data_IF_316644798637
#
_entry.id   IF_316644798637
#
_cell.length_a   1.000
_cell.length_b   1.000
_cell.length_c   1.000
_cell.angle_alpha   90.00
_cell.angle_beta   90.00
_cell.angle_gamma   90.00
#
_symmetry.space_group_name_H-M   'P 1'
#
loop_
_entity.id
_entity.type
_entity.pdbx_description
1 polymer ?
#
# COMPACT_ATOMS: atom_id res chain seq x y z
N UNK A 1 -49.21 -24.38 3.18
CA UNK A 1 -48.76 -24.65 4.55
C UNK A 1 -47.34 -24.03 4.33
N UNK A 2 -47.07 -22.52 4.50
CA UNK A 2 -45.88 -22.51 3.97
C UNK A 2 -44.95 -22.53 5.54
N UNK A 3 -43.88 -22.73 5.28
CA UNK A 3 -42.78 -22.59 6.37
C UNK A 3 -42.30 -21.72 6.69
N UNK A 4 -42.16 -21.00 7.92
CA UNK A 4 -41.52 -20.16 8.40
C UNK A 4 -39.89 -19.76 8.18
N UNK A 5 -39.80 -18.68 7.56
CA UNK A 5 -38.80 -18.62 7.13
C UNK A 5 -37.48 -18.46 8.46
N UNK A 6 -36.38 -18.99 8.57
CA UNK A 6 -35.56 -19.04 9.62
C UNK A 6 -34.84 -17.11 9.41
N UNK A 7 -34.94 -16.87 10.83
CA UNK A 7 -34.50 -15.40 11.16
C UNK A 7 -32.60 -15.14 10.82
N UNK A 8 -32.83 -13.84 9.85
CA UNK A 8 -31.27 -14.02 9.35
C UNK A 8 -30.25 -13.56 10.49
N UNK A 9 -29.03 -14.14 10.21
CA UNK A 9 -28.13 -13.57 11.51
C UNK A 9 -27.84 -12.24 11.24
N UNK A 10 -28.07 -11.88 12.78
CA UNK A 10 -27.81 -10.71 13.03
C UNK A 10 -25.97 -9.99 12.48
N UNK A 11 -26.02 -8.56 13.27
CA UNK A 11 -24.70 -8.31 13.05
C UNK A 11 -23.43 -8.87 13.72
N UNK A 12 -22.32 -9.33 13.23
CA UNK A 12 -21.00 -10.36 13.49
C UNK A 12 -21.01 -9.60 15.45
N UNK A 13 -21.52 -9.61 16.39
CA UNK A 13 -21.28 -9.50 17.34
C UNK A 13 -19.41 -9.41 17.66
N UNK A 14 -18.86 -9.24 18.31
CA UNK A 14 -17.06 -9.76 18.86
C UNK A 14 -17.59 -10.95 19.05
N UNK A 15 -16.45 -11.65 18.67
CA UNK A 15 -16.23 -12.89 19.59
C UNK A 15 -16.47 -12.72 21.06
N UNK A 16 -17.08 -13.68 21.19
CA UNK A 16 -17.46 -13.62 23.10
C UNK A 16 -16.28 -13.99 24.16
N UNK A 17 -14.98 -14.32 23.34
CA UNK A 17 -13.57 -14.50 23.84
C UNK A 17 -12.60 -14.04 24.54
N UNK A 18 -12.96 -12.55 24.08
CA UNK A 18 -11.70 -11.35 24.58
C UNK A 18 -10.64 -11.21 23.55
N UNK A 19 -10.45 -12.18 23.09
CA UNK A 19 -9.15 -12.29 22.05
C UNK A 19 -9.58 -11.46 20.53
N UNK A 20 -8.71 -10.60 20.74
CA UNK A 20 -8.51 -9.18 19.52
C UNK A 20 -8.28 -9.89 18.26
N UNK A 21 -8.78 -9.43 17.54
CA UNK A 21 -9.18 -9.79 15.87
C UNK A 21 -7.57 -9.65 14.91
N UNK A 22 -7.15 -10.80 14.81
CA UNK A 22 -6.43 -10.09 13.96
C UNK A 22 -6.47 -9.47 12.99
N UNK A 23 -5.50 -8.53 11.84
CA UNK A 23 -5.79 -8.00 10.50
C UNK A 23 -4.73 -7.62 9.67
N UNK A 24 -4.30 -8.02 8.84
CA UNK A 24 -3.59 -7.75 8.23
C UNK A 24 -3.66 -6.29 7.04
N UNK A 25 -3.24 -5.20 7.03
CA UNK A 25 -3.38 -3.84 6.16
C UNK A 25 -2.68 -3.67 4.70
N UNK A 26 -3.01 -3.26 4.26
CA UNK A 26 -2.59 -2.78 2.75
C UNK A 26 -2.87 -0.94 2.77
N UNK A 27 -2.01 -0.18 2.99
CA UNK A 27 -1.97 0.79 3.13
C UNK A 27 -1.75 1.71 1.49
N UNK A 28 -2.63 2.85 0.94
CA UNK A 28 -2.09 3.30 0.14
C UNK A 28 -0.92 4.34 -0.41
N UNK A 29 -0.14 4.79 -0.80
CA UNK A 29 0.33 5.87 -0.78
C UNK A 29 -0.62 7.24 -0.97
N UNK A 30 -0.23 8.94 -0.66
CA UNK A 30 -1.01 9.29 -0.56
C UNK A 30 -0.20 10.57 -0.10
N UNK A 31 0.72 10.82 0.26
CA UNK A 31 1.62 12.10 -0.01
C UNK A 31 0.72 12.30 1.82
N UNK A 32 0.25 13.34 1.93
CA UNK A 32 -0.12 14.30 3.51
C UNK A 32 -1.32 13.82 3.71
N UNK A 33 -2.22 13.37 3.01
CA UNK A 33 -3.58 12.43 2.91
C UNK A 33 -2.94 11.24 3.94
N UNK A 34 -1.97 10.92 4.49
CA UNK A 34 -1.64 9.78 5.35
C UNK A 34 -2.50 10.03 6.46
N UNK A 35 -2.86 11.23 6.96
CA UNK A 35 -3.27 11.67 8.58
C UNK A 35 -4.92 10.80 8.25
N UNK A 36 -5.61 11.16 6.78
CA UNK A 36 -6.71 9.87 6.54
C UNK A 36 -6.92 8.56 6.84
N UNK A 37 -5.32 7.83 6.41
CA UNK A 37 -5.30 6.34 7.27
C UNK A 37 -5.44 6.48 8.45
N UNK A 38 -4.46 7.57 9.16
CA UNK A 38 -4.63 6.75 10.29
C UNK A 38 -5.82 7.01 11.12
N UNK A 39 -6.50 8.43 10.85
CA UNK A 39 -8.18 7.98 11.13
C UNK A 39 -8.87 6.79 10.68
N UNK A 40 -8.64 6.02 9.88
CA UNK A 40 -9.30 4.62 9.80
C UNK A 40 -8.63 3.63 10.46
N UNK A 41 -7.02 3.92 11.21
CA UNK A 41 -6.47 2.89 11.63
C UNK A 41 -7.02 2.87 13.11
N UNK A 42 -7.31 4.02 13.35
CA UNK A 42 -8.00 4.39 15.25
C UNK A 42 -9.20 3.74 14.59
N UNK A 43 -10.17 4.16 14.12
CA UNK A 43 -11.41 3.56 14.06
C UNK A 43 -11.05 1.42 14.30
N UNK A 44 -10.21 0.96 13.53
CA UNK A 44 -9.85 -0.01 13.48
C UNK A 44 -9.38 -1.00 14.78
N UNK A 45 -8.55 -0.44 15.44
CA UNK A 45 -8.14 -0.42 16.88
C UNK A 45 -9.30 0.12 17.74
N UNK A 46 -10.21 0.60 17.91
CA UNK A 46 -11.96 0.48 18.34
C UNK A 46 -12.04 -0.18 18.30
N UNK A 47 -12.05 -0.77 17.03
CA UNK A 47 -13.09 -1.92 16.59
C UNK A 47 -12.58 -3.24 17.41
N UNK A 48 -11.56 -3.33 18.08
CA UNK A 48 -10.73 -4.30 18.54
C UNK A 48 -10.01 -5.20 17.86
N UNK A 49 -9.52 -4.78 16.64
CA UNK A 49 -8.77 -5.05 15.29
C UNK A 49 -7.45 -5.13 15.67
N UNK A 50 -6.04 -5.68 15.52
CA UNK A 50 -4.48 -5.70 16.14
C UNK A 50 -4.10 -6.19 14.56
N UNK A 51 -3.55 -4.85 14.30
CA UNK A 51 -2.79 -5.26 13.33
C UNK A 51 -1.24 -5.93 13.26
N UNK A 52 -1.63 -7.09 12.63
CA UNK A 52 -0.63 -8.26 12.40
C UNK A 52 0.64 -7.95 11.20
N UNK A 53 0.40 -7.50 10.49
CA UNK A 53 1.12 -7.00 9.21
C UNK A 53 0.76 -5.79 8.61
N UNK A 54 1.41 -5.48 7.56
CA UNK A 54 1.36 -4.18 6.69
C UNK A 54 2.29 -4.13 5.46
N UNK A 55 1.25 -3.73 4.57
CA UNK A 55 2.13 -3.67 3.32
C UNK A 55 1.59 -2.21 2.83
N UNK A 56 3.05 -1.35 2.77
CA UNK A 56 2.52 0.25 2.48
C UNK A 56 3.58 0.37 0.86
N UNK A 57 2.77 1.65 0.43
CA UNK A 57 3.68 2.62 -0.76
C UNK A 57 4.13 4.06 -0.20
N UNK A 58 4.63 4.78 -0.36
CA UNK A 58 4.92 5.91 0.29
C UNK A 58 4.06 6.33 1.46
N UNK A 59 3.22 7.29 1.57
CA UNK A 59 2.44 7.68 3.44
C UNK A 59 2.26 6.38 3.66
N UNK A 60 1.62 5.35 2.83
CA UNK A 60 1.40 3.93 3.48
C UNK A 60 2.44 3.35 4.32
N UNK A 61 3.57 3.40 3.85
CA UNK A 61 4.65 3.04 4.06
C UNK A 61 4.96 3.57 5.32
N UNK A 62 4.97 4.72 5.61
CA UNK A 62 5.17 5.78 6.60
C UNK A 62 4.19 5.07 7.68
N UNK A 63 2.58 5.18 7.55
CA UNK A 63 1.92 4.49 8.61
C UNK A 63 1.84 3.18 9.18
N UNK A 64 2.45 2.76 8.15
CA UNK A 64 3.15 1.39 8.13
C UNK A 64 4.14 0.66 9.35
N UNK A 65 5.26 1.70 8.94
CA UNK A 65 6.38 1.76 9.80
C UNK A 65 6.10 1.99 11.56
N UNK A 66 5.17 2.89 11.50
CA UNK A 66 4.68 4.00 12.93
C UNK A 66 4.11 2.52 13.33
N UNK A 67 2.70 1.81 12.70
CA UNK A 67 2.15 0.83 13.14
C UNK A 67 2.88 -0.41 13.77
N UNK A 68 3.39 -1.10 13.16
CA UNK A 68 4.32 -2.43 13.04
C UNK A 68 5.56 -2.13 14.36
N UNK A 69 6.10 -0.55 14.53
CA UNK A 69 6.89 -0.27 15.65
C UNK A 69 5.97 -0.21 17.09
N UNK A 70 4.79 -0.74 16.90
CA UNK A 70 3.71 -0.82 17.90
C UNK A 70 3.35 0.61 18.86
N UNK A 71 3.25 1.62 17.51
CA UNK A 71 2.43 2.91 18.76
C UNK A 71 1.47 2.63 17.84
N UNK A 72 0.23 3.55 19.18
CA UNK A 72 -1.17 3.39 18.85
C UNK A 72 -1.45 4.17 18.07
N UNK A 73 -2.63 3.81 17.60
CA UNK A 73 -2.66 4.68 16.04
C UNK A 73 -3.74 6.22 16.79
N UNK A 74 -4.03 6.15 17.86
CA UNK A 74 -4.33 7.25 18.65
C UNK A 74 -3.14 8.28 18.54
N UNK A 75 -1.93 7.93 19.08
CA UNK A 75 -0.76 8.08 18.71
C UNK A 75 0.22 8.66 17.77
N UNK A 76 -0.14 7.55 16.52
CA UNK A 76 0.27 8.00 14.95
C UNK A 76 -0.53 9.20 14.78
N UNK A 77 -2.23 9.28 15.20
CA UNK A 77 -2.80 10.62 14.36
C UNK A 77 -2.17 11.88 15.36
N UNK A 78 -1.60 11.82 16.10
CA UNK A 78 -1.21 13.12 16.41
C UNK A 78 0.11 13.40 16.44
N UNK A 79 0.91 12.26 16.14
CA UNK A 79 2.67 12.05 14.99
C UNK A 79 1.81 13.53 13.87
N UNK A 80 1.09 12.61 13.27
CA UNK A 80 0.87 13.02 11.82
C UNK A 80 0.16 14.52 12.09
N UNK A 81 -0.75 15.01 12.67
CA UNK A 81 -0.98 16.22 12.77
C UNK A 81 -0.50 17.09 13.36
N UNK A 82 0.76 16.61 14.30
CA UNK A 82 1.96 18.07 15.15
C UNK A 82 2.85 18.39 13.82
N UNK A 83 3.02 17.40 12.61
CA UNK A 83 4.21 17.02 11.93
C UNK A 83 4.28 18.37 10.62
N UNK A 84 5.17 19.37 10.88
CA UNK A 84 5.44 20.53 10.07
C UNK A 84 5.69 19.93 8.87
N UNK A 85 4.64 19.36 7.92
CA UNK A 85 5.08 18.70 6.13
C UNK A 85 6.01 19.74 5.25
N UNK A 86 6.02 21.19 6.09
CA UNK A 86 6.14 22.03 5.13
C UNK A 86 7.93 21.33 5.27
N UNK A 87 8.46 21.09 6.15
CA UNK A 87 10.00 20.67 6.69
C UNK A 87 10.64 19.63 5.78
N UNK A 88 9.53 18.85 4.78
CA UNK A 88 9.40 17.95 4.25
C UNK A 88 10.50 18.27 2.84
N UNK A 89 9.86 19.66 2.88
CA UNK A 89 10.37 20.26 1.63
C UNK A 89 12.16 20.32 1.53
N UNK A 90 12.97 20.07 2.12
CA UNK A 90 14.10 19.98 2.00
C UNK A 90 15.41 20.62 0.87
N UNK A 91 14.72 21.18 0.16
CA UNK A 91 15.47 21.57 -0.86
C UNK A 91 16.13 22.68 -1.26
N UNK A 92 16.97 22.77 -1.92
CA UNK A 92 18.35 23.82 -1.56
C UNK A 92 17.04 25.53 -1.67
N UNK A 93 18.23 26.34 -1.31
CA UNK A 93 16.97 27.65 -0.80
C UNK A 93 16.70 28.43 -2.68
N UNK A 94 17.81 28.10 -3.70
CA UNK A 94 18.11 28.07 -5.09
C UNK A 94 16.54 27.53 -5.90
N UNK A 95 16.33 26.91 -5.34
CA UNK A 95 15.33 25.73 -6.30
C UNK A 95 13.47 26.13 -5.73
N UNK A 96 13.44 27.58 -4.94
CA UNK A 96 12.15 27.79 -4.69
C UNK A 96 11.42 28.85 -6.00
N UNK A 97 11.99 29.41 -6.65
CA UNK A 97 11.89 29.98 -7.82
C UNK A 97 11.41 29.13 -8.71
N UNK A 98 10.48 28.62 -9.92
CA UNK A 98 10.27 27.84 -10.53
C UNK A 98 10.94 27.37 -11.74
N UNK A 99 12.36 28.27 -11.92
CA UNK A 99 13.04 27.87 -13.17
C UNK A 99 14.19 26.74 -12.43
N UNK A 100 14.52 27.53 -11.35
CA UNK A 100 15.01 26.89 -10.05
C UNK A 100 14.64 24.94 -9.93
N UNK A 101 13.06 24.98 -10.15
CA UNK A 101 12.55 23.46 -9.48
C UNK A 101 12.49 22.83 -10.79
N UNK A 102 12.70 23.33 -12.66
CA UNK A 102 13.06 23.23 -13.45
C UNK A 102 14.58 22.82 -13.61
N UNK A 103 15.17 23.60 -13.24
CA UNK A 103 16.72 22.49 -12.85
C UNK A 103 17.24 22.16 -12.00
N UNK A 104 16.97 22.04 -10.72
CA UNK A 104 16.72 20.73 -10.01
C UNK A 104 15.90 19.42 -10.60
N UNK A 105 15.36 19.64 -11.16
CA UNK A 105 15.01 18.38 -11.83
C UNK A 105 15.67 17.56 -12.98
N UNK A 106 15.96 18.66 -13.76
CA UNK A 106 16.96 18.47 -14.82
C UNK A 106 18.48 18.19 -14.25
N UNK A 107 18.86 18.42 -13.32
CA UNK A 107 20.17 18.12 -12.85
C UNK A 107 20.41 16.79 -11.83
N UNK A 108 18.90 16.91 -11.47
CA UNK A 108 19.28 16.17 -9.96
C UNK A 108 17.89 15.19 -9.79
N UNK A 109 16.80 14.83 -10.98
CA UNK A 109 15.72 14.21 -11.15
C UNK A 109 14.57 14.02 -9.78
N UNK A 110 14.89 15.38 -8.90
CA UNK A 110 14.19 15.65 -7.87
C UNK A 110 14.32 16.61 -6.81
N UNK A 111 13.22 17.64 -6.74
CA UNK A 111 13.96 19.24 -5.72
C UNK A 111 14.14 18.83 -4.15
N UNK A 112 13.36 18.12 -3.60
CA UNK A 112 13.66 17.76 -2.30
C UNK A 112 14.58 16.39 -2.26
N UNK A 113 15.74 16.71 -0.92
CA UNK A 113 16.63 15.42 -0.92
C UNK A 113 15.62 14.22 0.12
N UNK A 114 14.26 14.97 1.05
CA UNK A 114 14.18 13.61 1.78
C UNK A 114 14.80 13.36 2.98
N UNK A 115 16.30 14.14 3.32
CA UNK A 115 16.89 13.77 4.26
C UNK A 115 16.15 14.35 6.14
N UNK A 116 15.20 15.15 5.80
CA UNK A 116 14.81 15.08 7.05
C UNK A 116 13.32 14.47 7.30
N UNK A 117 12.58 14.27 6.47
CA UNK A 117 11.59 12.94 6.25
C UNK A 117 12.68 11.45 6.94
N UNK A 118 13.32 11.06 6.45
CA UNK A 118 14.36 10.37 6.96
C UNK A 118 15.02 9.92 8.50
N UNK A 119 15.45 11.34 8.87
CA UNK A 119 15.79 11.59 10.00
C UNK A 119 13.94 11.89 11.16
N UNK A 120 13.23 12.42 10.84
CA UNK A 120 11.93 12.56 11.54
C UNK A 120 11.45 11.31 11.52
N UNK A 121 11.63 10.45 10.96
CA UNK A 121 10.96 8.84 10.50
C UNK A 121 11.55 7.88 11.24
N UNK A 122 13.22 7.99 11.35
CA UNK A 122 14.48 7.53 12.54
C UNK A 122 13.89 8.00 14.01
N UNK A 123 13.57 9.43 14.32
CA UNK A 123 13.33 9.56 15.79
C UNK A 123 12.10 9.05 16.22
N UNK A 124 11.33 8.70 15.65
CA UNK A 124 9.53 8.24 15.98
C UNK A 124 9.88 6.77 15.76
N UNK A 125 10.79 6.17 15.12
CA UNK A 125 10.82 4.72 16.10
C UNK A 125 11.97 4.53 16.75
N UNK A 126 12.96 5.08 16.96
CA UNK A 126 13.58 5.07 17.92
C UNK A 126 12.83 5.55 19.35
N UNK A 127 11.79 6.58 19.27
CA UNK A 127 11.12 7.12 20.79
C UNK A 127 10.04 5.80 21.04
N UNK A 128 9.45 5.52 19.92
CA UNK A 128 8.76 4.14 20.33
C UNK A 128 9.17 3.09 20.12
N UNK A 129 9.95 1.82 19.66
CA UNK A 129 10.50 1.03 19.30
C UNK A 129 10.71 0.25 20.79
N UNK A 130 11.24 -0.68 20.55
CA UNK A 130 11.61 -1.41 21.63
C UNK A 130 12.73 -1.52 22.54
N UNK A 131 12.94 -1.13 23.20
CA UNK A 131 14.26 -1.20 24.06
C UNK A 131 15.09 -2.51 23.23
N UNK A 132 16.55 -1.60 23.11
CA UNK A 132 17.66 -1.92 22.15
C UNK A 132 16.98 -2.36 20.59
N UNK A 133 16.11 -1.93 20.21
CA UNK A 133 15.77 -2.31 18.78
C UNK A 133 16.98 -1.60 17.60
N UNK A 134 16.71 -2.36 16.76
CA UNK A 134 18.04 -1.72 15.71
C UNK A 134 17.71 -1.13 14.62
N UNK A 135 16.38 -0.73 14.04
CA UNK A 135 15.86 0.00 13.53
C UNK A 135 15.90 -0.34 12.07
N UNK A 136 16.07 -2.03 11.95
CA UNK A 136 15.91 -2.61 10.45
C UNK A 136 15.19 -3.39 10.92
N UNK A 137 14.65 -4.16 9.62
CA UNK A 137 13.50 -5.41 9.30
C UNK A 137 14.00 -6.48 10.38
N UNK A 138 14.95 -6.52 10.85
CA UNK A 138 14.82 -7.67 11.72
C UNK A 138 14.18 -7.24 12.92
N UNK A 139 14.22 -6.32 13.49
CA UNK A 139 13.26 -6.07 14.72
C UNK A 139 11.82 -6.42 14.38
N UNK A 140 11.13 -7.01 12.93
CA UNK A 140 9.82 -6.44 12.57
C UNK A 140 9.71 -8.32 12.22
N UNK A 141 10.38 -9.29 12.18
CA UNK A 141 9.94 -10.62 11.85
C UNK A 141 8.65 -10.76 12.95
N UNK A 142 8.23 -11.74 11.65
CA UNK A 142 6.84 -12.38 11.98
C UNK A 142 7.12 -13.77 12.46
N UNK A 143 6.50 -14.36 13.22
CA UNK A 143 6.56 -15.92 13.97
C UNK A 143 5.41 -16.18 13.56
N UNK A 144 5.13 -17.34 12.86
CA UNK A 144 3.26 -17.78 13.01
C UNK A 144 2.87 -18.35 14.23
N UNK A 145 1.55 -17.84 14.83
CA UNK A 145 0.84 -17.73 16.34
C UNK A 145 1.19 -19.29 16.58
N UNK A 146 0.91 -19.57 15.30
CA UNK A 146 0.25 -21.67 15.68
C UNK A 146 1.85 -22.30 15.82
N UNK A 147 2.33 -22.04 14.92
CA UNK A 147 3.65 -23.07 14.68
C UNK A 147 4.92 -22.16 15.20
N UNK A 148 5.00 -21.08 15.62
CA UNK A 148 6.37 -20.56 16.06
C UNK A 148 7.39 -20.31 15.14
N UNK A 149 7.46 -20.58 13.58
CA UNK A 149 7.83 -20.91 12.72
C UNK A 149 8.28 -19.63 12.30
N UNK A 150 8.61 -18.71 11.69
CA UNK A 150 9.27 -17.86 10.59
C UNK A 150 8.47 -18.34 9.26
N UNK A 151 7.56 -17.45 8.91
CA UNK A 151 7.00 -17.54 7.65
C UNK A 151 7.65 -17.45 6.58
N UNK A 152 7.81 -18.12 5.08
CA UNK A 152 8.11 -17.27 3.91
C UNK A 152 7.68 -16.30 3.24
N UNK A 153 9.03 -15.55 2.71
CA UNK A 153 7.91 -14.45 1.49
C UNK A 153 7.61 -13.36 2.32
N UNK A 154 6.61 -12.68 2.06
CA UNK A 154 5.73 -11.39 2.92
C UNK A 154 5.33 -11.64 4.15
N UNK A 155 4.86 -13.19 4.43
CA UNK A 155 4.02 -13.10 5.48
C UNK A 155 5.48 -13.53 6.36
N UNK A 156 6.44 -13.61 6.13
CA UNK A 156 7.82 -13.67 7.29
C UNK A 156 7.85 -12.08 7.70
N UNK A 157 7.63 -11.37 7.61
CA UNK A 157 7.54 -9.61 7.86
C UNK A 157 6.29 -9.11 8.62
N UNK A 158 6.59 -8.29 9.30
CA UNK A 158 5.31 -7.40 9.96
C UNK A 158 4.95 -5.85 9.06
N UNK A 159 6.12 -5.20 8.44
CA UNK A 159 6.08 -4.64 7.55
C UNK A 159 6.61 -5.22 5.58
N UNK A 160 6.04 -4.57 5.12
CA UNK A 160 6.05 -4.81 3.34
C UNK A 160 6.36 -3.32 3.11
N UNK A 161 7.46 -2.31 2.33
CA UNK A 161 7.43 -1.78 2.06
C UNK A 161 7.76 -1.51 0.25
N UNK A 162 6.66 -1.13 -0.66
CA UNK A 162 6.71 -1.02 -2.06
C UNK A 162 7.61 0.13 -2.63
N UNK A 163 8.75 0.04 -3.25
CA UNK A 163 9.65 0.56 -4.05
C UNK A 163 9.46 0.05 -5.53
N UNK A 164 9.51 1.54 -6.29
CA UNK A 164 9.54 0.81 -8.00
C UNK A 164 11.44 0.84 -8.19
N UNK A 165 11.83 -0.05 -8.62
CA UNK A 165 13.26 0.19 -8.84
C UNK A 165 13.64 0.66 -10.77
N UNK A 166 13.52 2.12 -11.02
CA UNK A 166 14.43 2.15 -12.05
C UNK A 166 15.02 1.77 -13.18
N UNK A 167 16.17 0.63 -12.36
CA UNK A 167 17.49 0.10 -12.62
C UNK A 167 16.72 -1.26 -13.43
N UNK A 168 15.85 -1.81 -12.55
CA UNK A 168 15.60 -3.28 -13.19
C UNK A 168 14.00 -2.92 -13.53
N UNK A 169 13.07 -2.08 -13.85
CA UNK A 169 12.07 -1.98 -14.48
C UNK A 169 10.90 -2.51 -13.68
N UNK A 170 11.06 -2.89 -12.56
CA UNK A 170 9.98 -3.47 -11.45
C UNK A 170 9.76 -3.09 -10.17
N UNK A 171 8.56 -3.03 -9.49
CA UNK A 171 8.08 -2.96 -8.35
C UNK A 171 8.81 -4.13 -7.30
N UNK A 172 9.96 -3.68 -6.28
CA UNK A 172 10.04 -4.04 -4.93
C UNK A 172 9.73 -4.07 -4.25
N UNK A 173 9.30 -5.29 -3.34
CA UNK A 173 8.68 -5.69 -2.49
C UNK A 173 10.21 -5.51 -1.04
N UNK A 174 10.12 -4.78 -0.17
CA UNK A 174 11.17 -4.67 0.74
C UNK A 174 10.62 -4.86 2.21
N UNK A 175 11.07 -5.99 3.05
CA UNK A 175 12.76 -6.88 2.97
C UNK A 175 12.46 -7.59 1.49
N UNK A 176 11.72 -8.22 1.30
CA UNK A 176 11.80 -9.51 0.08
C UNK A 176 13.10 -9.74 -0.58
N UNK A 177 12.88 -8.37 -1.12
CA UNK A 177 13.94 -8.43 -2.53
C UNK A 177 15.06 -7.41 -2.35
N UNK A 178 15.58 -7.85 -0.77
CA UNK A 178 17.01 -6.89 -0.02
C UNK A 178 17.90 -7.62 -1.02
N UNK A 179 17.84 -9.25 -1.39
CA UNK A 179 19.36 -9.69 -2.05
C UNK A 179 19.55 -9.23 -3.25
N UNK A 180 18.56 -8.49 -4.31
CA UNK A 180 18.48 -7.58 -5.33
C UNK A 180 19.16 -5.65 -5.01
N UNK A 181 18.96 -5.93 -3.99
CA UNK A 181 19.66 -4.89 -3.62
C UNK A 181 21.30 -4.73 -2.86
N UNK A 182 21.73 -5.88 -3.07
CA UNK A 182 23.15 -6.47 -2.21
C UNK A 182 23.26 -6.21 -0.63
N UNK A 183 21.99 -6.53 -0.03
CA UNK A 183 21.84 -6.65 1.14
C UNK A 183 20.58 -7.86 1.87
N UNK A 184 21.15 -8.01 3.09
CA UNK A 184 19.89 -9.03 3.69
C UNK A 184 18.83 -8.58 4.27
N UNK A 185 17.81 -9.07 3.81
CA UNK A 185 16.47 -8.61 5.21
C UNK A 185 16.35 -7.66 6.31
N UNK A 186 17.59 -8.81 7.43
CA UNK A 186 18.03 -8.16 8.18
C UNK A 186 18.91 -7.30 8.56
N UNK A 187 19.55 -6.66 8.04
CA UNK A 187 20.69 -5.53 7.60
C UNK A 187 19.79 -4.28 6.96
N UNK A 188 18.64 -4.44 6.19
CA UNK A 188 18.09 -3.20 5.67
C UNK A 188 17.53 -2.35 6.86
N UNK A 189 17.39 -1.77 6.82
CA UNK A 189 17.02 -0.22 7.79
C UNK A 189 15.70 0.39 7.25
N UNK A 190 15.03 -0.21 8.19
CA UNK A 190 12.71 0.33 7.77
C UNK A 190 12.94 2.13 7.02
N UNK A 191 13.84 2.87 8.12
CA UNK A 191 14.11 4.15 7.30
C UNK A 191 14.35 4.29 5.56
N UNK A 192 15.42 3.66 5.60
CA UNK A 192 15.63 4.10 4.23
C UNK A 192 14.89 2.95 3.39
N UNK A 193 13.88 1.72 3.65
CA UNK A 193 13.07 1.53 2.99
C UNK A 193 11.87 2.21 2.03
N UNK A 194 11.07 2.96 4.20
CA UNK A 194 10.40 4.33 3.76
C UNK A 194 10.62 4.87 2.99
N UNK A 195 12.15 6.02 2.48
CA UNK A 195 12.61 6.83 2.55
C UNK A 195 12.28 6.56 0.98
N UNK A 196 13.30 5.40 0.09
CA UNK A 196 12.84 5.30 -1.22
C UNK A 196 11.28 5.01 -1.75
N UNK A 197 10.69 4.11 -0.62
CA UNK A 197 9.08 4.76 -1.18
C UNK A 197 8.64 5.45 -0.95
N UNK A 198 8.87 6.53 -0.75
CA UNK A 198 8.54 8.30 -0.72
C UNK A 198 9.40 9.39 -1.46
N UNK A 199 9.85 8.83 -2.25
CA UNK A 199 10.54 9.01 -3.12
C UNK A 199 9.75 9.45 -4.77
N UNK A 200 9.08 10.41 -4.25
CA UNK A 200 7.99 10.92 -5.86
C UNK A 200 8.71 11.30 -6.83
N UNK A 201 8.78 10.64 -7.73
CA UNK A 201 9.27 11.21 -9.13
C UNK A 201 9.31 12.98 -9.25
N UNK A 202 10.03 13.63 -9.60
CA UNK A 202 10.30 15.22 -10.00
C UNK A 202 10.35 16.22 -8.61
N UNK A 203 9.93 15.21 -7.34
CA UNK A 203 9.47 15.97 -6.47
C UNK A 203 10.64 15.65 -4.83
N UNK A 204 10.80 14.28 -4.67
CA UNK A 204 12.06 13.37 -3.84
C UNK A 204 12.82 13.45 -4.66
N UNK A 205 14.47 13.64 -4.95
CA UNK A 205 15.29 12.88 -5.14
C UNK A 205 15.35 11.21 -5.48
N UNK A 206 15.70 10.75 -5.81
CA UNK A 206 15.58 9.10 -6.13
C UNK A 206 16.49 8.62 -4.85
N UNK A 207 16.33 7.77 -4.03
CA UNK A 207 17.43 6.90 -3.59
C UNK A 207 18.41 5.80 -4.11
N UNK A 208 19.59 5.95 -4.13
CA UNK A 208 20.48 5.66 -4.89
C UNK A 208 21.33 4.74 -3.60
N UNK A 209 20.82 3.19 -4.16
CA UNK A 209 21.39 2.31 -3.21
C UNK A 209 22.53 1.47 -3.94
N UNK A 210 23.42 1.49 -2.93
CA UNK A 210 24.23 0.67 -3.46
C UNK A 210 25.00 -0.53 -2.44
N UNK A 211 24.82 -1.59 -3.50
CA UNK A 211 24.95 -2.83 -2.63
C UNK A 211 26.17 -3.24 -2.73
N UNK A 212 26.77 -4.08 -1.95
CA UNK A 212 27.62 -4.75 -1.83
C UNK A 212 28.40 -5.41 -2.85
N UNK A 213 28.08 -5.38 -3.96
CA UNK A 213 28.51 -5.75 -5.59
C UNK A 213 28.38 -5.06 -6.60
N UNK A 214 28.58 -3.69 -5.90
CA UNK A 214 28.87 -2.34 -7.17
C UNK A 214 28.13 -1.64 -7.92
N UNK A 215 27.12 -2.47 -8.21
CA UNK A 215 25.98 -1.89 -8.87
C UNK A 215 24.95 -1.01 -8.42
N UNK A 216 25.24 0.05 -8.61
CA UNK A 216 23.74 1.53 -8.34
C UNK A 216 22.47 1.03 -8.62
N UNK A 217 21.47 0.56 -7.66
CA UNK A 217 20.16 0.64 -8.09
C UNK A 217 19.28 1.98 -7.95
N UNK A 218 18.40 2.31 -8.50
CA UNK A 218 17.70 3.57 -8.50
C UNK A 218 16.19 3.34 -8.21
N UNK A 219 16.33 3.42 -6.91
CA UNK A 219 14.66 3.55 -6.47
C UNK A 219 13.88 4.68 -6.21
N UNK A 220 12.55 4.85 -6.39
CA UNK A 220 11.72 5.65 -6.39
C UNK A 220 10.17 5.43 -5.90
N UNK A 221 9.99 6.70 -5.64
CA UNK A 221 8.05 6.00 -5.11
C UNK A 221 7.25 4.94 -5.53
N UNK A 222 6.86 3.84 -4.58
CA UNK A 222 5.88 2.51 -4.95
C UNK A 222 5.10 3.01 -6.01
N UNK A 223 4.41 4.11 -5.62
CA UNK A 223 3.53 4.18 -6.46
C UNK A 223 3.27 4.52 -7.69
N UNK A 224 4.40 4.92 -8.45
CA UNK A 224 5.30 4.51 -9.71
C UNK A 224 4.54 3.72 -10.27
N UNK A 225 4.45 2.39 -10.33
CA UNK A 225 4.25 1.12 -10.58
C UNK A 225 3.32 0.22 -9.64
N UNK A 226 2.74 0.55 -8.12
CA UNK A 226 1.53 0.05 -7.63
C UNK A 226 1.77 1.01 -6.62
N UNK A 227 0.49 1.44 -6.22
CA UNK A 227 0.25 2.45 -5.19
C UNK A 227 -0.44 1.65 -4.14
N UNK A 228 -1.35 -0.01 -4.73
CA UNK A 228 -2.15 0.00 -3.58
C UNK A 228 -1.37 -2.17 -3.77
N UNK A 229 -1.05 -2.43 -3.36
CA UNK A 229 -0.50 -3.84 -3.66
C UNK A 229 -1.08 -4.80 -2.64
N UNK A 230 -2.90 -4.87 -3.02
CA UNK A 230 -4.18 -5.58 -2.25
C UNK A 230 -3.75 -6.87 -1.69
N UNK A 231 -3.49 -7.20 -2.59
CA UNK A 231 -2.72 -9.22 -3.06
C UNK A 231 -1.53 -9.59 -2.28
N UNK A 232 -0.90 -8.40 -1.73
CA UNK A 232 0.68 -8.98 -1.08
C UNK A 232 0.49 -9.67 0.16
N UNK A 233 -0.25 -9.80 0.54
CA UNK A 233 -0.59 -11.20 1.95
C UNK A 233 -1.62 -12.28 1.13
N UNK A 234 -1.99 -11.96 0.41
CA UNK A 234 -2.82 -13.69 -0.50
C UNK A 234 -2.06 -14.71 -0.65
N UNK A 235 -2.68 -15.38 -0.04
CA UNK A 235 -2.20 -17.27 0.01
C UNK A 235 -2.43 -17.09 -1.33
N UNK A 236 -1.30 -17.81 -1.70
CA UNK A 236 -1.18 -18.97 -2.69
C UNK A 236 -2.55 -19.82 -3.32
N UNK A 237 -3.22 -19.88 -4.52
CA UNK A 237 -4.04 -20.68 -5.03
C UNK A 237 -5.56 -21.13 -4.29
N UNK A 238 -5.47 -19.07 -3.74
CA UNK A 238 -6.80 -18.87 -3.05
C UNK A 238 -7.41 -19.55 -1.65
N UNK A 239 -6.18 -19.90 -1.11
CA UNK A 239 -6.83 -20.58 0.60
C UNK A 239 -7.35 -19.61 0.92
N UNK A 240 -7.69 -19.90 1.93
CA UNK A 240 -8.69 -19.19 3.01
C UNK A 240 -7.57 -19.05 3.52
N UNK A 241 -7.85 -17.22 4.39
CA UNK A 241 -7.18 -16.52 4.97
C UNK A 241 -7.31 -16.72 6.57
N UNK A 242 -6.40 -17.29 7.44
CA UNK A 242 -6.92 -17.18 8.60
C UNK A 242 -7.52 -16.21 9.32
N UNK A 243 -7.48 -14.49 9.01
CA UNK A 243 -8.13 -13.88 9.43
C UNK A 243 -7.98 -12.60 7.72
N UNK A 244 -8.69 -11.44 8.10
CA UNK A 244 -8.93 -10.44 7.36
C UNK A 244 -7.63 -9.80 6.94
N UNK A 245 -7.08 -9.19 5.42
CA UNK A 245 -6.52 -8.21 4.79
C UNK A 245 -7.50 -7.14 4.57
N UNK A 246 -7.66 -6.08 5.32
CA UNK A 246 -8.30 -4.70 4.63
C UNK A 246 -7.05 -4.40 3.87
N UNK A 247 -7.73 -3.21 2.61
CA UNK A 247 -7.12 -2.39 2.36
C UNK A 247 -7.80 -1.34 2.46
N UNK A 248 -6.55 0.34 2.51
CA UNK A 248 -7.01 1.14 3.05
C UNK A 248 -6.58 2.35 1.48
N UNK A 249 -7.69 2.63 1.03
CA UNK A 249 -7.46 3.48 -0.29
C UNK A 249 -7.71 4.78 0.11
N UNK A 250 -7.20 5.39 -0.44
CA UNK A 250 -7.16 7.03 -0.72
C UNK A 250 -7.74 8.23 -1.66
N UNK A 251 -8.33 7.41 -2.33
CA UNK A 251 -9.39 7.51 -3.66
C UNK A 251 -10.54 6.95 -3.32
N UNK A 252 -11.62 7.82 -3.97
CA UNK A 252 -13.00 7.42 -4.55
C UNK A 252 -13.21 6.20 -4.50
N UNK A 253 -14.38 5.12 -4.99
CA UNK A 253 -14.22 4.20 -5.71
C UNK A 253 -14.20 3.99 -7.03
N UNK A 254 -13.68 3.32 -8.00
CA UNK A 254 -13.47 3.69 -9.49
C UNK A 254 -14.68 3.93 -10.78
N UNK A 255 -16.25 3.76 -10.17
CA UNK A 255 -17.11 4.35 -10.78
C UNK A 255 -17.10 5.76 -10.79
N UNK A 256 -16.24 6.82 -10.07
CA UNK A 256 -16.06 8.11 -10.09
C UNK A 256 -15.87 9.00 -10.54
N UNK A 257 -15.13 8.68 -11.43
CA UNK A 257 -14.52 9.46 -11.95
C UNK A 257 -13.66 10.28 -13.42
N UNK A 258 -14.94 10.61 -14.23
CA UNK A 258 -14.61 10.89 -15.71
C UNK A 258 -14.45 12.26 -15.92
N UNK A 259 -13.51 13.15 -15.28
CA UNK A 259 -13.26 14.80 -14.66
C UNK A 259 -11.83 14.60 -15.61
N UNK A 260 -11.66 16.12 -16.29
CA UNK A 260 -10.25 16.71 -16.90
C UNK A 260 -9.52 16.48 -15.81
N UNK A 261 -8.58 15.63 -15.42
CA UNK A 261 -7.58 15.37 -14.04
C UNK A 261 -6.33 16.62 -14.71
N UNK A 262 -5.85 16.78 -15.74
CA UNK A 262 -4.40 17.18 -15.71
C UNK A 262 -4.69 18.70 -16.88
N UNK A 263 -4.09 19.86 -16.41
CA UNK A 263 -4.08 21.35 -16.60
C UNK A 263 -2.65 21.15 -17.27
N UNK A 264 -2.69 20.76 -19.00
CA UNK A 264 -0.74 20.96 -19.51
C UNK A 264 -0.28 22.14 -19.62
N UNK A 265 0.68 22.67 -18.82
CA UNK A 265 0.93 24.02 -19.19
C UNK A 265 2.46 24.49 -19.60
N UNK A 266 3.30 23.28 -19.46
CA UNK A 266 4.61 23.07 -19.91
C UNK A 266 5.22 21.94 -19.63
N UNK A 267 6.94 21.64 -19.93
CA UNK A 267 7.12 20.42 -20.13
C UNK A 267 6.96 19.67 -18.40
N UNK A 268 7.15 20.18 -17.54
CA UNK A 268 7.08 19.78 -16.01
C UNK A 268 5.41 19.41 -15.70
N UNK A 269 4.59 19.94 -16.43
CA UNK A 269 2.92 19.22 -15.85
C UNK A 269 2.88 18.40 -16.66
N UNK A 270 3.62 18.43 -18.21
CA UNK A 270 3.44 17.52 -19.04
C UNK A 270 4.16 16.05 -18.53
N UNK A 271 5.55 15.99 -17.91
CA UNK A 271 6.02 14.79 -17.42
C UNK A 271 5.03 14.68 -16.13
N UNK A 272 4.41 15.50 -15.53
CA UNK A 272 3.75 15.13 -14.51
C UNK A 272 2.51 14.25 -14.66
N UNK A 273 1.68 14.68 -15.87
CA UNK A 273 0.17 14.30 -16.53
C UNK A 273 0.55 12.88 -17.27
N UNK A 274 2.02 12.80 -17.52
CA UNK A 274 1.97 11.32 -18.16
C UNK A 274 2.56 10.12 -16.87
N UNK A 275 2.88 10.55 -15.49
CA UNK A 275 3.15 10.04 -14.74
C UNK A 275 1.88 9.53 -14.24
N UNK A 276 1.40 10.59 -13.60
CA UNK A 276 -0.16 10.32 -13.18
C UNK A 276 -1.35 8.99 -13.75
N UNK A 277 -1.07 9.43 -15.55
CA UNK A 277 -2.20 8.66 -16.49
C UNK A 277 -1.58 7.32 -16.01
N UNK A 278 0.40 6.89 -15.89
CA UNK A 278 0.72 5.25 -15.85
C UNK A 278 0.49 4.95 -14.59
N UNK A 279 0.22 5.64 -13.37
CA UNK A 279 0.19 5.39 -12.15
C UNK A 279 -1.26 4.94 -11.72
N UNK A 280 -2.65 5.74 -12.28
CA UNK A 280 -3.52 5.37 -12.24
C UNK A 280 -4.07 4.52 -13.33
N UNK A 281 -3.47 4.00 -14.25
CA UNK A 281 -4.08 2.77 -15.31
C UNK A 281 -3.49 1.60 -14.21
N UNK A 282 -1.99 1.00 -13.76
CA UNK A 282 -1.66 0.27 -13.29
C UNK A 282 -2.33 -0.35 -11.75
N UNK A 283 -2.75 1.06 -10.94
CA UNK A 283 -3.90 1.13 -9.71
C UNK A 283 -5.08 0.00 -10.10
N UNK A 284 -5.95 0.38 -11.41
CA UNK A 284 -6.77 0.31 -11.65
C UNK A 284 -7.26 -1.49 -11.64
N UNK A 285 -6.12 -1.69 -12.96
CA UNK A 285 -5.78 -3.34 -13.12
C UNK A 285 -5.89 -4.01 -12.01
N UNK A 286 -5.13 -3.38 -11.00
CA UNK A 286 -5.11 -4.75 -9.58
C UNK A 286 -6.75 -4.58 -8.71
N UNK A 287 -7.27 -3.52 -9.02
CA UNK A 287 -8.09 -3.33 -8.07
C UNK A 287 -9.61 -4.07 -8.71
N UNK A 288 -9.47 -4.02 -9.77
CA UNK A 288 -11.37 -4.63 -10.29
C UNK A 288 -11.14 -5.99 -10.28
N UNK A 289 -10.31 -6.79 -9.25
CA UNK A 289 -10.64 -7.96 -8.54
C UNK A 289 -11.42 -7.71 -7.26
N UNK A 290 -13.25 -8.06 -8.23
CA UNK A 290 -13.92 -7.73 -6.82
C UNK A 290 -13.89 -8.48 -5.58
N UNK A 291 -13.07 -9.35 -5.28
CA UNK A 291 -12.22 -9.65 -3.72
C UNK A 291 -11.51 -8.42 -3.21
N UNK A 292 -11.10 -7.75 -3.86
CA UNK A 292 -10.21 -6.73 -3.39
C UNK A 292 -10.82 -5.40 -3.03
N UNK A 293 -12.02 -5.05 -4.20
CA UNK A 293 -12.78 -4.41 -3.71
C UNK A 293 -13.62 -4.46 -2.37
N UNK A 294 -14.08 -5.61 -2.07
CA UNK A 294 -14.96 -5.76 -0.80
C UNK A 294 -14.56 -5.98 0.56
N UNK A 295 -12.90 -5.98 0.47
CA UNK A 295 -12.44 -5.64 1.52
C UNK A 295 -11.28 -4.50 1.71
N UNK A 296 -11.80 -3.57 0.80
CA UNK A 296 -11.02 -2.23 0.76
C UNK A 296 -11.80 -1.08 1.47
N UNK A 297 -11.44 -0.29 2.30
CA UNK A 297 -11.75 1.18 3.03
C UNK A 297 -11.55 1.95 1.85
N UNK A 298 -12.47 3.17 1.12
CA UNK A 298 -12.08 4.15 0.45
C UNK A 298 -12.39 5.09 1.05
N UNK A 299 -11.59 6.13 1.15
CA UNK A 299 -11.50 7.29 1.82
C UNK A 299 -11.45 8.41 0.61
N UNK A 300 -12.41 9.29 0.59
CA UNK A 300 -12.56 9.96 -0.46
C UNK A 300 -11.81 11.34 -0.11
N UNK A 301 -10.42 11.27 -0.43
CA UNK A 301 -9.74 12.68 -0.49
C UNK A 301 -9.34 13.82 -1.81
N UNK A 302 -10.53 13.66 -2.67
CA UNK A 302 -10.55 14.70 -3.87
C UNK A 302 -9.98 16.18 -3.04
N UNK A 303 -10.86 16.72 -1.98
CA UNK A 303 -10.37 18.31 -1.80
C UNK A 303 -8.81 18.71 -1.48
N UNK A 304 -7.65 17.35 -0.85
CA UNK A 304 -6.09 18.01 -0.64
C UNK A 304 -5.71 17.06 -2.05
N UNK A 305 -4.81 17.75 -1.98
CA UNK A 305 -3.57 17.70 -3.29
C UNK A 305 -2.59 16.26 -2.33
N UNK A 306 -2.17 15.25 -2.80
CA UNK A 306 -1.13 14.58 -2.39
C UNK A 306 0.34 15.49 -1.88
N UNK A 307 0.39 16.29 -2.49
CA UNK A 307 1.69 16.82 -2.37
C UNK A 307 1.88 18.41 -1.83
N UNK A 308 0.61 18.72 -1.08
CA UNK A 308 -0.10 20.09 -0.16
C UNK A 308 0.84 20.01 1.07
N UNK A 309 1.43 20.83 0.74
CA UNK A 309 2.79 20.30 2.17
C UNK A 309 2.41 21.36 3.18
N UNK A 310 1.71 22.15 2.72
CA UNK A 310 1.04 23.55 3.52
C UNK A 310 -0.24 23.51 4.13
N UNK A 311 -0.46 21.87 4.64
CA UNK A 311 -1.73 22.06 5.40
C UNK A 311 -2.47 22.43 6.21
N UNK A 312 -3.54 23.09 6.19
CA UNK A 312 -4.24 23.47 7.72
C UNK A 312 -4.95 22.88 8.51
N UNK A 313 -4.90 23.20 9.84
CA UNK A 313 -5.30 22.39 10.77
C UNK A 313 -6.55 22.08 10.51
N UNK A 314 -7.65 22.79 9.61
CA UNK A 314 -8.85 22.65 9.00
C UNK A 314 -8.71 21.49 7.87
N UNK A 315 -8.47 21.49 7.36
CA UNK A 315 -8.03 20.29 6.12
C UNK A 315 -7.11 18.70 6.79
N UNK A 316 -5.89 19.01 7.74
CA UNK A 316 -5.67 17.73 8.54
C UNK A 316 -6.96 17.31 9.42
N UNK A 317 -7.58 17.93 10.10
CA UNK A 317 -9.18 17.67 10.70
C UNK A 317 -10.06 17.08 9.84
N UNK A 318 -10.35 17.40 8.62
CA UNK A 318 -11.30 16.58 7.56
C UNK A 318 -10.75 15.59 6.70
N UNK A 319 -8.98 15.50 6.68
CA UNK A 319 -8.50 13.92 6.54
C UNK A 319 -9.34 12.96 7.50
N UNK A 320 -8.77 13.34 8.52
CA UNK A 320 -8.71 12.77 9.94
C UNK A 320 -10.49 12.00 9.85
N UNK A 321 -11.14 13.30 9.68
CA UNK A 321 -12.42 12.68 9.94
C UNK A 321 -12.94 12.08 8.67
N UNK A 322 -12.73 12.13 7.67
CA UNK A 322 -12.89 10.87 6.58
C UNK A 322 -12.44 9.66 6.45
N UNK A 323 -11.21 9.84 7.24
CA UNK A 323 -10.68 8.18 7.33
C UNK A 323 -11.52 7.56 8.47
N UNK A 324 -11.91 7.86 9.69
CA UNK A 324 -12.69 7.53 10.73
C UNK A 324 -14.18 6.90 9.84
N UNK A 325 -14.24 7.97 9.45
CA UNK A 325 -16.10 7.88 8.74
C UNK A 325 -16.17 6.75 7.87
N UNK A 326 -15.32 6.38 6.99
CA UNK A 326 -14.60 5.65 5.81
C UNK A 326 -14.69 4.00 6.71
N UNK A 327 -14.28 3.74 7.63
CA UNK A 327 -14.01 3.10 8.53
C UNK A 327 -14.33 2.60 9.15
N UNK A 328 -15.87 3.42 9.93
CA UNK A 328 -16.94 2.92 10.56
C UNK A 328 -17.92 2.86 9.25
N UNK A 329 -17.96 3.19 7.90
CA UNK A 329 -19.02 2.59 7.29
C UNK A 329 -18.69 1.36 6.94
N UNK A 330 -17.53 1.11 6.81
CA UNK A 330 -17.14 -0.19 6.25
C UNK A 330 -17.53 -1.55 7.27
N UNK A 331 -16.46 -0.95 8.52
CA UNK A 331 -17.12 -1.84 9.76
C UNK A 331 -19.18 -2.01 9.74
N UNK A 332 -19.56 -0.83 10.45
CA UNK A 332 -21.11 -1.19 10.69
C UNK A 332 -22.00 -1.23 9.42
N UNK A 333 -21.48 -0.73 7.75
CA UNK A 333 -22.17 -0.35 7.31
C UNK A 333 -22.95 1.04 6.71
N UNK A 334 -23.23 1.24 6.42
CA UNK A 334 -24.62 2.44 6.32
C UNK A 334 -25.71 2.38 4.83
N UNK A 335 -26.46 3.31 4.97
CA UNK A 335 -27.49 3.42 3.79
C UNK A 335 -26.99 2.68 2.74
N UNK A 336 -25.64 2.51 1.97
CA UNK A 336 -24.99 2.27 0.38
C UNK A 336 -24.76 0.43 0.83
N UNK A 337 -23.79 0.27 2.14
CA UNK A 337 -23.23 -0.96 2.41
C UNK A 337 -23.28 -1.81 3.25
N UNK A 338 -23.09 -2.97 3.01
CA UNK A 338 -23.08 -3.86 4.44
C UNK A 338 -22.35 -4.04 5.55
N UNK A 339 -22.84 -4.07 6.65
CA UNK A 339 -21.52 -4.15 7.41
C UNK A 339 -20.87 -5.58 7.10
N UNK A 340 -19.33 -5.35 7.58
CA UNK A 340 -18.26 -6.06 7.26
C UNK A 340 -18.55 -7.40 7.68
N UNK A 341 -18.27 -8.79 7.29
CA UNK A 341 -18.28 -9.80 7.91
C UNK A 341 -17.48 -10.53 6.79
N UNK A 342 -16.88 -11.60 7.75
CA UNK A 342 -15.31 -12.24 7.28
C UNK A 342 -15.89 -13.61 6.65
N UNK A 343 -17.00 -14.09 7.41
CA UNK A 343 -17.07 -15.73 7.24
C UNK A 343 -17.85 -15.02 5.65
N UNK A 344 -18.75 -14.33 5.36
CA UNK A 344 -19.50 -14.07 4.33
C UNK A 344 -18.67 -14.02 3.24
N UNK A 345 -17.53 -12.77 3.16
CA UNK A 345 -16.38 -12.63 2.71
C UNK A 345 -16.06 -13.92 1.92
N UNK A 346 -15.29 -14.71 3.17
CA UNK A 346 -14.70 -15.92 2.77
C UNK A 346 -15.18 -17.38 1.57
N UNK A 347 -16.86 -17.26 2.40
CA UNK A 347 -17.82 -17.94 1.73
C UNK A 347 -17.88 -17.33 0.08
N UNK A 348 -18.13 -16.27 0.07
CA UNK A 348 -18.12 -15.36 -1.63
C UNK A 348 -16.96 -15.67 -2.20
N UNK A 349 -15.77 -15.42 -1.59
CA UNK A 349 -14.70 -15.32 -2.59
C UNK A 349 -13.46 -16.24 -2.63
N UNK A 350 -13.25 -16.81 -1.59
CA UNK A 350 -12.76 -17.89 -1.15
C UNK A 350 -12.62 -19.56 -0.81
N UNK A 351 -14.28 -19.70 -0.83
CA UNK A 351 -15.09 -21.15 -1.40
C UNK A 351 -14.90 -21.47 -2.62
N UNK A 352 -13.94 -22.28 -2.79
CA UNK A 352 -14.44 -23.45 -3.82
C UNK A 352 -14.78 -23.79 -5.18
N UNK A 353 -15.34 -22.70 -5.00
CA UNK A 353 -16.52 -22.40 -6.86
C UNK A 353 -15.46 -21.51 -7.61
N UNK A 354 -14.57 -22.47 -8.13
CA UNK A 354 -14.37 -21.29 -9.35
C UNK A 354 -15.14 -20.45 -9.99
N UNK A 355 -15.01 -19.09 -10.79
CA UNK A 355 -15.96 -18.77 -11.70
C UNK A 355 -16.55 -19.79 -13.04
N UNK A 356 -17.71 -20.20 -12.51
CA UNK A 356 -17.99 -20.94 -13.75
C UNK A 356 -17.89 -19.90 -15.56
N UNK A 357 -17.27 -20.42 -16.19
CA UNK A 357 -17.05 -19.82 -16.79
C UNK A 357 -18.22 -19.02 -17.81
N UNK A 358 -18.98 -18.24 -18.80
CA UNK A 358 -20.05 -17.58 -18.97
C UNK A 358 -20.05 -18.80 -19.99
N UNK A 359 -21.26 -19.39 -20.20
CA UNK A 359 -21.77 -20.42 -21.15
C UNK A 359 -21.98 -19.55 -21.96
N UNK A 360 -21.17 -19.49 -22.94
CA UNK A 360 -20.96 -19.33 -24.93
C UNK A 360 -19.79 -18.42 -24.70
N UNK A 361 -19.07 -19.55 -25.47
CA UNK A 361 -17.90 -19.48 -25.95
C UNK A 361 -17.35 -20.55 -26.85
N UNK A 362 -17.98 -21.22 -27.38
CA UNK A 362 -17.34 -22.61 -28.66
C UNK A 362 -16.07 -22.34 -29.09
N UNK A 363 -15.11 -23.00 -28.61
CA UNK A 363 -13.68 -22.36 -29.32
C UNK A 363 -14.16 -24.07 -30.32
N UNK A 364 -13.39 -23.27 -31.70
CA UNK A 364 -13.27 -24.72 -32.46
C UNK A 364 -12.27 -25.15 -31.95
N UNK A 365 -12.45 -26.83 -32.13
CA UNK A 365 -11.65 -27.87 -32.00
C UNK A 365 -10.47 -27.82 -32.93
N UNK A 366 -8.72 -27.89 -32.30
CA UNK A 366 -7.76 -28.17 -33.22
C UNK A 366 -7.78 -29.45 -33.81
N UNK A 367 -7.92 -29.37 -35.27
CA UNK A 367 -7.95 -30.35 -35.80
C UNK A 367 -6.36 -31.56 -35.81
N UNK A 368 -6.31 -32.57 -35.32
CA UNK A 368 -5.53 -33.44 -35.99
C UNK A 368 -4.62 -33.91 -36.92
N UNK A 369 -3.65 -34.43 -36.95
CA UNK A 369 -2.42 -34.77 -37.78
C UNK A 369 -1.81 -33.99 -38.40
N UNK A 370 -0.15 -34.79 -38.85
CA UNK A 370 0.03 -35.79 -38.46
C UNK A 370 1.33 -36.05 -37.61
N UNK A 371 2.04 -37.41 -37.29
CA UNK A 371 3.37 -38.22 -37.05
C UNK A 371 4.20 -37.29 -37.80
N UNK A 372 5.39 -37.29 -37.48
CA UNK A 372 7.26 -37.58 -37.89
C UNK A 372 7.58 -38.56 -38.30
N UNK A 373 8.73 -38.68 -39.13
CA UNK A 373 9.13 -39.57 -39.55
C UNK A 373 10.01 -39.46 -40.89
N UNK A 374 10.97 -39.63 -41.03
CA UNK A 374 12.12 -39.92 -40.38
C UNK A 374 13.73 -39.41 -41.67
N UNK A 375 14.71 -38.91 -41.02
CA UNK A 375 15.84 -38.59 -42.04
C UNK A 375 16.65 -39.48 -43.12
N UNK A 376 17.16 -38.95 -44.01
CA UNK A 376 18.19 -39.50 -45.10
C UNK A 376 18.29 -38.55 -45.86
N UNK A 377 19.50 -37.93 -46.22
CA UNK A 377 21.24 -37.86 -46.55
C UNK A 377 21.16 -37.37 -48.01
N UNK A 378 22.78 -36.92 -47.88
CA UNK A 378 23.98 -36.41 -48.96
C UNK A 378 23.16 -35.11 -49.78
N UNK A 379 23.65 -34.31 -49.49
CA UNK A 379 24.74 -33.99 -50.24
C UNK A 379 25.78 -32.08 -49.92
#
# INVERSE_FOLDING_TARGET
MTAPRSPAPGPSTPSADGVAQRVDLVLEGGGVKGIALAGALEVLEERGYRVHRVAGSSAGAIAGALVTAGIPARQIVQILRETDYRRFEDGPWWTRPLAGKALAVLLHNGVHRGTYLRQWLAEQLRAHGAEGATGTFADLRCQDPATGTVPAGAHGYRLVVTASDLTAGRLRYLPLDAAALGTSPEALPVVDAVRASTSIPLFFRPVRWRGAGGRSTVLVDGGLLSNFPVSVFDRPGGEVPRWPTFGIKLSAKPEADFGVRNRIRGPLSFGKAVLDTVTGFYDRMHIDASHAVARTIFIDTAAVRPTQFDLTAEEGELLYRKGRKAALAFLDGDHEQQPWDFAAYTARFRGGAGPTPPSGSTRPEPASGASPAPGAGQR
#
